data_IF_544303761405
#
_entry.id   IF_544303761405
#
_cell.length_a   1.000
_cell.length_b   1.000
_cell.length_c   1.000
_cell.angle_alpha   90.00
_cell.angle_beta   90.00
_cell.angle_gamma   90.00
#
_symmetry.space_group_name_H-M   'P 1'
#
loop_
_entity.id
_entity.type
_entity.pdbx_description
1 polymer ?
#
# COMPACT_ATOMS: atom_id res chain seq x y z
N UNK A 1 -35.57 3.18 22.82
CA UNK A 1 -34.92 3.08 21.03
C UNK A 1 -33.41 3.25 21.14
N UNK A 2 -32.86 2.04 21.12
CA UNK A 2 -31.25 1.93 21.47
C UNK A 2 -30.59 2.02 19.94
N UNK A 3 -30.27 3.65 19.68
CA UNK A 3 -29.32 4.23 18.47
C UNK A 3 -28.12 3.34 18.58
N UNK A 4 -28.17 1.85 17.86
CA UNK A 4 -27.36 1.22 17.49
C UNK A 4 -26.17 2.23 16.50
N UNK A 5 -25.07 2.34 17.37
CA UNK A 5 -23.65 2.73 16.89
C UNK A 5 -23.67 2.36 15.28
N UNK A 6 -23.53 3.08 14.28
CA UNK A 6 -23.08 2.50 13.29
C UNK A 6 -21.32 2.17 13.50
N UNK A 7 -20.70 0.75 13.25
CA UNK A 7 -19.35 0.56 13.39
C UNK A 7 -18.38 1.91 12.89
N UNK A 8 -17.90 2.47 13.12
CA UNK A 8 -16.84 2.95 12.88
C UNK A 8 -15.96 2.50 11.61
N UNK A 9 -16.15 3.30 10.48
CA UNK A 9 -15.66 2.35 9.21
C UNK A 9 -14.08 2.29 9.77
N UNK A 10 -13.13 1.59 10.09
CA UNK A 10 -11.84 1.91 10.16
C UNK A 10 -11.25 2.10 8.84
N UNK A 11 -10.27 2.63 8.83
CA UNK A 11 -9.38 2.86 7.37
C UNK A 11 -8.03 1.91 7.33
N UNK A 12 -8.05 1.42 6.31
CA UNK A 12 -7.58 0.46 5.62
C UNK A 12 -6.07 0.68 5.19
N UNK A 13 -5.12 0.06 5.82
CA UNK A 13 -3.81 -0.26 5.60
C UNK A 13 -3.30 -0.96 4.73
N UNK A 14 -3.11 -1.59 3.10
CA UNK A 14 -2.32 -2.11 2.56
C UNK A 14 -0.84 -2.70 2.43
N UNK A 15 -0.38 -3.41 3.12
CA UNK A 15 0.80 -3.15 2.69
C UNK A 15 1.56 -4.55 1.62
N UNK A 16 2.06 -4.03 0.96
CA UNK A 16 2.55 -5.21 -0.55
C UNK A 16 4.25 -5.38 -0.16
N UNK A 17 4.45 -6.10 0.21
CA UNK A 17 5.51 -6.97 0.75
C UNK A 17 6.41 -7.39 -0.68
N UNK A 18 7.61 -6.89 -1.23
CA UNK A 18 8.21 -7.43 -2.21
C UNK A 18 9.64 -8.09 -1.27
N UNK A 19 10.15 -7.83 0.08
CA UNK A 19 11.09 -8.53 0.51
C UNK A 19 11.06 -10.14 0.27
N UNK A 20 12.41 -10.85 -0.08
CA UNK A 20 11.98 -11.94 -0.04
C UNK A 20 11.88 -12.95 1.13
N UNK A 21 12.21 -12.13 2.56
CA UNK A 21 12.36 -12.55 3.78
C UNK A 21 11.35 -11.79 4.53
N UNK A 22 10.12 -12.25 5.57
CA UNK A 22 9.31 -11.64 6.50
C UNK A 22 10.06 -11.07 7.77
N UNK A 23 11.49 -10.83 8.00
CA UNK A 23 12.04 -9.94 8.49
C UNK A 23 13.08 -9.45 8.31
N UNK A 24 12.58 -9.06 6.78
CA UNK A 24 14.20 -8.05 6.26
C UNK A 24 13.50 -6.19 6.56
N UNK A 25 15.13 -5.75 6.29
CA UNK A 25 15.27 -4.18 7.03
C UNK A 25 13.62 -3.38 6.95
N UNK A 26 13.82 -3.73 5.65
CA UNK A 26 11.56 -2.91 4.81
C UNK A 26 11.37 -3.18 5.74
N UNK A 27 10.82 -4.77 5.51
CA UNK A 27 9.64 -5.00 6.61
C UNK A 27 9.62 -4.79 7.60
N UNK A 28 10.73 -4.76 8.51
CA UNK A 28 10.94 -4.27 10.03
C UNK A 28 10.59 -2.74 10.25
N UNK A 29 11.26 -2.12 8.96
CA UNK A 29 10.41 -0.78 9.07
C UNK A 29 9.13 -0.45 8.92
N UNK A 30 8.12 -0.97 7.81
CA UNK A 30 7.35 -1.13 7.73
C UNK A 30 6.33 -1.35 9.16
N UNK A 31 6.46 -2.71 9.68
CA UNK A 31 5.81 -2.88 11.05
C UNK A 31 5.83 -1.68 12.12
N UNK A 32 7.64 -0.92 12.13
CA UNK A 32 7.28 -0.03 13.11
C UNK A 32 6.86 1.36 12.18
N UNK A 33 6.54 1.73 11.61
CA UNK A 33 5.56 2.56 10.80
C UNK A 33 3.71 2.11 11.18
N UNK A 34 3.46 1.12 11.28
CA UNK A 34 2.72 0.74 10.80
C UNK A 34 1.96 0.86 12.86
N UNK A 35 2.76 0.22 13.64
CA UNK A 35 2.43 0.44 15.34
C UNK A 35 2.44 1.94 15.41
N UNK A 36 3.46 3.07 14.77
CA UNK A 36 3.43 4.07 14.77
C UNK A 36 2.01 5.09 14.72
N UNK A 37 1.88 4.56 13.23
CA UNK A 37 0.37 4.76 13.32
C UNK A 37 -0.81 4.42 13.78
N UNK A 38 -1.04 2.99 14.18
CA UNK A 38 -1.72 2.86 15.18
C UNK A 38 -1.41 3.63 16.29
N UNK A 39 -0.41 3.64 17.04
CA UNK A 39 -0.42 4.42 18.47
C UNK A 39 -0.94 5.84 18.46
N UNK A 40 -0.97 6.48 16.98
CA UNK A 40 -1.21 7.96 16.93
C UNK A 40 -2.77 8.41 16.72
N UNK A 41 -3.66 7.07 16.34
CA UNK A 41 -4.60 7.15 15.97
C UNK A 41 -5.08 6.70 17.64
N UNK A 42 -4.81 5.84 17.89
CA UNK A 42 -5.50 5.44 19.43
C UNK A 42 -5.06 7.04 20.16
N UNK A 43 -4.43 7.51 20.55
CA UNK A 43 -4.17 8.83 20.78
C UNK A 43 -5.16 9.73 20.62
N UNK A 44 -5.48 9.85 19.25
CA UNK A 44 -6.30 10.83 18.86
C UNK A 44 -7.98 10.19 19.03
N UNK A 45 -8.32 8.62 18.82
CA UNK A 45 -9.30 8.52 19.15
C UNK A 45 -9.58 8.18 20.27
N UNK A 46 -9.26 8.08 21.60
CA UNK A 46 -9.53 7.83 23.26
C UNK A 46 -9.45 8.92 24.02
N UNK A 47 -8.74 9.93 23.73
CA UNK A 47 -8.91 11.09 24.65
C UNK A 47 -7.66 11.25 25.80
N UNK A 48 -6.86 9.96 25.36
CA UNK A 48 -6.07 9.73 27.09
C UNK A 48 -4.42 9.54 26.99
N UNK A 49 -3.81 10.27 27.83
CA UNK A 49 -2.56 10.33 28.36
C UNK A 49 -1.75 8.94 28.33
N UNK A 50 -0.56 9.11 27.64
CA UNK A 50 0.81 8.03 27.87
C UNK A 50 0.97 6.67 27.34
N UNK A 51 1.83 7.00 26.59
CA UNK A 51 2.91 5.99 26.51
C UNK A 51 2.26 4.11 27.07
N UNK A 52 1.38 3.56 26.52
CA UNK A 52 0.75 1.98 26.86
C UNK A 52 1.50 0.95 25.42
N UNK A 53 2.72 0.27 25.98
CA UNK A 53 2.78 -0.60 24.85
C UNK A 53 1.61 -1.17 24.23
N UNK A 54 1.57 -1.04 23.50
CA UNK A 54 0.07 -1.64 22.34
C UNK A 54 1.05 -3.32 22.17
N UNK A 55 0.34 -4.32 22.66
CA UNK A 55 0.11 -5.70 21.95
C UNK A 55 -0.34 -5.55 20.86
N UNK A 56 0.19 -6.38 20.06
CA UNK A 56 0.00 -7.11 18.38
C UNK A 56 -1.38 -7.24 18.66
N UNK A 57 -2.04 -7.99 19.04
CA UNK A 57 -3.86 -8.09 19.61
C UNK A 57 -4.49 -7.11 19.21
N UNK A 58 -3.74 -5.17 19.73
CA UNK A 58 -4.81 -4.29 19.09
C UNK A 58 -4.83 -3.24 18.23
N UNK A 59 -3.82 -3.89 17.45
CA UNK A 59 -4.09 -3.30 15.84
C UNK A 59 -5.18 -3.44 15.64
N UNK A 60 -6.03 -4.30 15.16
CA UNK A 60 -7.04 -4.42 14.96
C UNK A 60 -8.74 -3.38 15.33
N UNK A 61 -7.97 -3.05 16.45
CA UNK A 61 -9.29 -2.43 16.74
C UNK A 61 -9.50 -1.29 15.93
N UNK A 62 -8.37 -0.16 15.66
CA UNK A 62 -8.66 1.04 15.02
C UNK A 62 -7.96 1.44 14.07
N UNK A 63 -7.34 0.37 13.06
CA UNK A 63 -6.66 0.19 11.48
C UNK A 63 -7.39 -0.84 11.10
N UNK A 64 -7.55 -1.36 10.07
CA UNK A 64 -7.68 -2.67 9.04
C UNK A 64 -6.40 -2.83 8.77
N UNK A 65 -5.45 -3.69 9.02
CA UNK A 65 -3.86 -3.90 8.12
C UNK A 65 -3.92 -4.93 7.49
N UNK A 66 -4.36 -4.66 5.98
CA UNK A 66 -3.99 -5.99 5.32
C UNK A 66 -2.48 -5.95 4.61
N UNK A 67 -2.20 -7.62 4.77
CA UNK A 67 -0.81 -7.65 3.79
C UNK A 67 -0.92 -8.21 2.50
N UNK A 68 -0.15 -8.17 1.52
CA UNK A 68 0.10 -9.03 0.50
C UNK A 68 1.77 -9.45 0.04
N UNK A 69 1.62 -10.92 0.37
CA UNK A 69 3.49 -10.84 0.09
C UNK A 69 3.14 -11.28 -1.56
N UNK A 70 4.03 -10.66 -2.40
CA UNK A 70 4.14 -10.52 -3.63
C UNK A 70 4.83 -12.12 -4.17
N UNK A 71 5.47 -12.93 -3.16
CA UNK A 71 6.36 -14.31 -3.05
C UNK A 71 5.33 -15.65 -2.67
N UNK A 72 4.32 -14.86 -2.32
CA UNK A 72 3.56 -16.36 -2.24
C UNK A 72 3.28 -17.11 -3.28
N UNK A 73 3.26 -18.32 -2.80
CA UNK A 73 2.60 -19.57 -3.64
C UNK A 73 1.23 -19.12 -4.42
N UNK A 74 0.48 -18.45 -3.84
CA UNK A 74 -0.98 -18.02 -4.06
C UNK A 74 -1.09 -16.72 -5.49
N UNK A 75 0.03 -16.15 -5.46
CA UNK A 75 0.38 -15.45 -6.39
C UNK A 75 0.03 -15.42 -8.00
N UNK A 76 -0.71 -15.15 -8.44
CA UNK A 76 -1.13 -15.28 -10.05
C UNK A 76 0.01 -15.28 -10.97
N UNK A 77 -0.02 -16.53 -11.83
CA UNK A 77 0.76 -16.54 -12.57
C UNK A 77 0.84 -15.49 -14.01
N UNK A 78 1.79 -14.27 -14.17
CA UNK A 78 2.08 -13.93 -15.46
C UNK A 78 2.52 -14.10 -16.80
N UNK A 79 1.79 -15.07 -17.25
CA UNK A 79 2.12 -15.93 -18.41
C UNK A 79 1.07 -16.48 -19.43
N UNK A 80 1.62 -16.73 -20.49
CA UNK A 80 0.60 -16.64 -21.95
C UNK A 80 -0.91 -17.41 -21.85
N UNK A 81 -0.27 -17.84 -21.35
CA UNK A 81 -1.48 -19.09 -21.28
C UNK A 81 -2.87 -18.12 -20.01
N UNK A 82 -2.81 -17.86 -18.89
CA UNK A 82 -2.65 -17.20 -17.85
C UNK A 82 -3.83 -16.19 -18.14
N UNK A 83 -2.52 -14.96 -18.97
CA UNK A 83 -3.02 -13.94 -19.58
C UNK A 83 -4.07 -14.17 -20.79
N UNK A 84 -3.75 -14.94 -21.54
CA UNK A 84 -5.16 -15.54 -22.72
C UNK A 84 -6.54 -15.60 -21.50
N UNK A 85 -6.43 -16.70 -20.80
CA UNK A 85 -7.69 -16.72 -20.12
C UNK A 85 -8.22 -15.41 -19.40
N UNK A 86 -7.55 -14.83 -18.30
CA UNK A 86 -7.98 -13.08 -18.13
C UNK A 86 -8.13 -12.74 -19.06
N UNK A 87 -7.82 -12.48 -20.49
CA UNK A 87 -8.06 -11.56 -21.63
C UNK A 87 -9.66 -12.23 -21.87
N UNK A 88 -9.58 -12.89 -22.47
CA UNK A 88 -11.37 -14.00 -22.22
C UNK A 88 -11.88 -13.70 -21.28
N UNK A 89 -11.85 -13.39 -19.68
CA UNK A 89 -13.03 -13.50 -18.97
C UNK A 89 -12.97 -12.03 -18.70
N UNK A 90 -12.10 -11.35 -19.02
CA UNK A 90 -12.27 -9.70 -18.84
C UNK A 90 -13.45 -9.33 -19.92
N UNK A 91 -13.48 -10.27 -20.89
CA UNK A 91 -13.98 -9.55 -22.50
C UNK A 91 -15.63 -10.61 -22.46
N UNK A 92 -16.11 -11.30 -21.82
CA UNK A 92 -17.64 -11.69 -21.13
C UNK A 92 -17.70 -13.26 -21.58
N UNK A 93 -16.11 -13.78 -21.13
CA UNK A 93 -16.58 -15.34 -21.88
C UNK A 93 -16.92 -15.92 -20.05
N UNK A 94 -17.59 -16.76 -20.36
CA UNK A 94 -18.14 -17.39 -18.98
C UNK A 94 -17.87 -18.73 -18.78
N UNK A 95 -16.86 -18.96 -19.32
CA UNK A 95 -15.67 -20.47 -19.44
C UNK A 95 -15.33 -20.63 -17.94
N UNK A 96 -15.62 -21.71 -17.07
CA UNK A 96 -15.22 -21.55 -15.60
C UNK A 96 -13.69 -21.20 -15.67
N UNK A 97 -12.77 -22.16 -16.46
CA UNK A 97 -11.32 -21.78 -16.40
C UNK A 97 -10.93 -20.70 -16.95
N UNK A 98 -11.29 -19.83 -18.03
CA UNK A 98 -10.90 -18.74 -17.86
C UNK A 98 -11.12 -17.67 -16.64
N UNK A 99 -12.62 -17.67 -15.70
CA UNK A 99 -13.29 -17.33 -14.51
C UNK A 99 -11.78 -17.38 -13.88
N UNK A 100 -12.02 -19.05 -13.71
CA UNK A 100 -10.85 -19.39 -12.58
C UNK A 100 -9.50 -18.84 -12.49
N UNK A 101 -9.42 -18.42 -13.63
CA UNK A 101 -7.77 -17.77 -13.93
C UNK A 101 -7.50 -15.92 -13.74
N UNK A 102 -9.25 -15.39 -14.23
CA UNK A 102 -8.91 -14.43 -13.48
C UNK A 102 -9.53 -14.24 -12.12
N UNK A 103 -10.26 -14.62 -11.41
CA UNK A 103 -10.61 -14.65 -9.67
C UNK A 103 -9.62 -13.75 -9.20
N UNK A 104 -8.52 -14.56 -8.58
CA UNK A 104 -7.27 -14.22 -7.80
C UNK A 104 -6.44 -12.64 -8.74
N UNK A 105 -6.78 -12.52 -9.60
CA UNK A 105 -6.56 -11.22 -9.60
C UNK A 105 -7.11 -10.38 -9.65
N UNK A 106 -8.47 -10.45 -9.89
CA UNK A 106 -9.46 -9.80 -9.10
C UNK A 106 -9.57 -9.31 -8.01
N UNK A 107 -9.49 -10.19 -7.11
CA UNK A 107 -9.29 -10.48 -5.74
C UNK A 107 -8.15 -9.57 -5.08
N UNK A 108 -6.94 -9.26 -6.04
CA UNK A 108 -5.56 -8.75 -5.22
C UNK A 108 -6.25 -7.37 -6.10
N UNK A 109 -7.08 -7.06 -6.80
CA UNK A 109 -7.32 -5.63 -7.24
C UNK A 109 -8.06 -4.88 -6.48
N UNK A 110 -9.02 -5.79 -6.15
CA UNK A 110 -10.01 -5.00 -5.21
C UNK A 110 -9.43 -5.14 -3.52
N UNK A 111 -8.63 -5.82 -3.46
CA UNK A 111 -7.77 -5.65 -2.21
C UNK A 111 -7.22 -4.21 -2.17
N UNK A 112 -6.36 -3.91 -3.56
CA UNK A 112 -5.88 -2.88 -3.56
C UNK A 112 -6.78 -1.79 -3.35
N UNK A 113 -7.73 -1.38 -4.21
CA UNK A 113 -8.71 0.00 -4.18
C UNK A 113 -9.46 -0.44 -3.08
N UNK A 114 -9.46 -0.96 -2.02
CA UNK A 114 -10.18 -0.88 -0.62
C UNK A 114 -9.18 -0.17 0.04
N UNK A 115 -8.02 -0.19 -0.07
CA UNK A 115 -6.76 0.26 0.52
C UNK A 115 -6.80 1.47 0.88
N UNK A 116 -7.14 2.28 1.81
CA UNK A 116 -7.01 4.11 1.68
C UNK A 116 -5.56 4.58 2.08
N UNK A 117 -4.37 3.85 2.29
CA UNK A 117 -3.29 3.97 2.03
C UNK A 117 -2.29 2.47 1.61
N UNK A 118 -1.51 2.67 1.07
CA UNK A 118 -0.77 1.78 0.60
C UNK A 118 0.84 1.96 1.16
N UNK A 119 1.09 0.92 1.91
CA UNK A 119 3.09 0.42 2.23
C UNK A 119 3.42 -0.35 1.28
N UNK A 120 4.41 -0.16 0.51
CA UNK A 120 4.79 -0.87 -0.63
C UNK A 120 6.72 -0.94 0.10
N UNK A 121 6.78 -2.22 0.45
CA UNK A 121 8.02 -3.03 1.03
C UNK A 121 9.38 -3.36 -0.55
N UNK A 122 10.48 -3.02 -0.89
CA UNK A 122 10.98 -3.60 -1.93
C UNK A 122 12.37 -3.64 -1.44
N UNK A 123 13.71 -4.44 -1.96
CA UNK A 123 14.28 -4.28 -2.00
C UNK A 123 14.93 -3.76 -3.26
N UNK A 124 16.27 -3.16 -3.53
CA UNK A 124 16.57 -2.69 -4.36
C UNK A 124 17.41 -3.86 -5.29
N UNK A 125 17.21 -4.38 -6.57
CA UNK A 125 17.77 -5.55 -7.42
C UNK A 125 18.36 -5.27 -8.94
N UNK A 126 19.35 -5.17 -9.15
CA UNK A 126 19.86 -4.64 -10.60
C UNK A 126 19.02 -3.31 -10.47
N UNK A 127 19.36 -2.43 -9.87
CA UNK A 127 18.35 -1.04 -9.88
C UNK A 127 16.94 -0.62 -10.19
N UNK A 128 16.09 -1.75 -9.89
CA UNK A 128 15.01 -1.96 -10.37
C UNK A 128 14.22 -2.61 -9.21
N UNK A 129 12.88 -3.11 -9.08
CA UNK A 129 12.17 -3.62 -8.37
C UNK A 129 12.12 -5.44 -8.73
N UNK A 130 12.16 -5.85 -7.76
CA UNK A 130 12.19 -7.57 -7.82
C UNK A 130 10.73 -7.83 -8.92
N UNK A 131 11.73 -8.81 -9.28
CA UNK A 131 9.96 -9.59 -10.47
C UNK A 131 9.00 -9.84 -10.07
N UNK A 132 8.86 -10.50 -8.96
CA UNK A 132 7.42 -10.81 -7.92
C UNK A 132 6.61 -9.58 -8.11
N UNK A 133 7.25 -8.47 -7.48
CA UNK A 133 6.85 -7.01 -7.38
C UNK A 133 6.03 -6.58 -8.76
N UNK A 134 7.17 -6.64 -9.66
CA UNK A 134 6.84 -6.20 -11.39
C UNK A 134 5.60 -6.88 -11.85
N UNK A 135 5.41 -8.51 -11.34
CA UNK A 135 4.66 -9.26 -11.92
C UNK A 135 2.78 -9.29 -10.81
N UNK A 136 2.98 -8.81 -9.69
CA UNK A 136 2.18 -8.24 -8.59
C UNK A 136 1.43 -6.92 -9.87
N UNK A 137 2.56 -6.14 -9.90
CA UNK A 137 1.68 -4.98 -10.59
C UNK A 137 1.09 -4.90 -12.11
N UNK A 138 1.49 -5.98 -12.73
CA UNK A 138 1.24 -6.36 -14.18
C UNK A 138 -0.41 -7.29 -13.79
N UNK A 139 -0.53 -7.92 -12.94
CA UNK A 139 -1.68 -8.78 -12.29
C UNK A 139 -2.79 -7.90 -12.35
N UNK A 140 -2.43 -6.65 -11.21
CA UNK A 140 -3.46 -5.73 -10.91
C UNK A 140 -4.07 -4.59 -11.73
N UNK A 141 -2.46 -3.94 -12.04
CA UNK A 141 -2.56 -2.70 -13.00
C UNK A 141 -3.21 -2.68 -14.28
N UNK A 142 -4.41 -2.87 -14.40
CA UNK A 142 -5.13 -2.76 -15.78
C UNK A 142 -6.31 -2.15 -15.88
N UNK A 143 -6.38 -1.41 -16.64
CA UNK A 143 -7.30 -0.67 -17.37
C UNK A 143 -9.19 -1.35 -17.23
N UNK A 144 -9.81 -1.15 -16.86
CA UNK A 144 -11.17 -1.23 -16.17
C UNK A 144 -11.29 -2.15 -14.99
N UNK A 145 -10.02 -2.02 -14.50
CA UNK A 145 -9.63 -2.91 -13.19
C UNK A 145 -9.65 -2.10 -11.81
N UNK A 146 -8.38 -1.57 -11.99
CA UNK A 146 -7.84 -0.78 -11.14
C UNK A 146 -7.55 0.80 -11.43
N UNK A 147 -7.69 1.21 -12.60
CA UNK A 147 -8.36 2.77 -13.10
C UNK A 147 -8.76 2.28 -14.48
N UNK A 148 -9.48 3.83 -14.62
CA UNK A 148 -11.04 3.63 -15.78
C UNK A 148 -9.84 3.75 -17.52
N UNK A 149 -10.32 3.07 -17.55
CA UNK A 149 -9.93 3.41 -19.63
C UNK A 149 -9.89 4.46 -20.13
N UNK A 150 -9.11 4.93 -21.00
CA UNK A 150 -9.60 5.72 -22.01
C UNK A 150 -10.64 5.67 -22.75
N UNK A 151 -11.84 6.88 -22.60
CA UNK A 151 -12.93 6.72 -23.03
C UNK A 151 -13.45 8.42 -23.55
N UNK A 152 -14.54 8.38 -24.27
CA UNK A 152 -15.04 9.46 -25.09
C UNK A 152 -14.98 10.59 -24.00
N UNK A 153 -14.51 10.67 -22.74
CA UNK A 153 -14.36 11.62 -21.42
C UNK A 153 -12.84 11.84 -21.75
N UNK A 154 -11.77 11.09 -21.96
CA UNK A 154 -10.44 11.52 -22.13
C UNK A 154 -9.58 10.54 -21.22
N UNK A 155 -8.18 11.11 -21.56
CA UNK A 155 -7.19 9.64 -20.90
C UNK A 155 -7.50 8.60 -19.69
N UNK A 156 -6.81 7.92 -19.72
CA UNK A 156 -6.96 6.95 -18.60
C UNK A 156 -7.28 7.83 -17.12
N UNK A 157 -7.79 7.49 -16.29
CA UNK A 157 -8.21 8.32 -15.06
C UNK A 157 -8.32 7.22 -13.65
N UNK A 158 -8.12 7.54 -12.71
CA UNK A 158 -8.05 6.65 -10.93
C UNK A 158 -9.77 6.67 -10.61
N UNK A 159 -9.64 5.93 -10.18
CA UNK A 159 -11.24 5.77 -9.24
C UNK A 159 -11.38 6.70 -8.22
N UNK A 160 -10.01 6.72 -7.86
CA UNK A 160 -10.25 8.27 -6.46
C UNK A 160 -9.17 8.15 -6.84
N UNK A 161 -8.99 9.75 -6.14
CA UNK A 161 -7.26 10.83 -5.64
C UNK A 161 -7.29 10.49 -4.56
N UNK A 162 -5.91 11.04 -4.50
CA UNK A 162 -5.15 11.54 -2.92
C UNK A 162 -5.05 10.66 -1.99
N UNK A 163 -4.81 9.40 -2.55
CA UNK A 163 -4.64 8.32 -1.59
C UNK A 163 -2.97 8.76 -0.64
N UNK A 164 -2.13 8.34 0.12
CA UNK A 164 -1.21 7.60 0.05
C UNK A 164 -0.70 6.74 -0.27
N UNK A 165 1.05 6.96 -0.60
CA UNK A 165 1.81 5.99 -1.10
C UNK A 165 2.87 6.12 -0.51
N UNK A 166 3.22 4.89 0.42
CA UNK A 166 4.59 5.00 0.99
C UNK A 166 5.20 3.74 0.72
N UNK A 167 6.62 3.95 0.16
CA UNK A 167 8.02 3.13 -0.66
C UNK A 167 8.77 3.54 0.42
N UNK A 168 8.82 1.85 0.82
CA UNK A 168 10.42 1.48 1.68
C UNK A 168 11.35 1.01 1.14
N UNK A 169 12.42 1.38 0.38
CA UNK A 169 13.33 0.43 -0.21
C UNK A 169 14.35 0.33 0.29
N UNK A 170 15.26 -0.52 0.43
CA UNK A 170 16.58 -0.64 0.67
C UNK A 170 17.23 -1.14 -0.43
N UNK A 171 18.68 -1.21 -0.22
CA UNK A 171 19.77 -1.07 -1.32
C UNK A 171 21.09 -1.08 -0.39
N UNK A 172 21.76 -1.97 -1.01
CA UNK A 172 23.87 -2.47 -0.02
C UNK A 172 24.23 -1.33 -0.54
N UNK A 173 24.45 -0.35 -1.71
CA UNK A 173 24.99 0.71 -1.68
C UNK A 173 24.12 1.71 -1.60
N UNK A 174 25.44 2.86 -1.59
CA UNK A 174 24.26 4.22 -0.96
C UNK A 174 23.12 4.48 -2.18
N UNK A 175 22.09 5.99 -2.12
CA UNK A 175 21.52 6.14 -3.09
C UNK A 175 22.07 6.46 -4.57
N UNK A 176 21.61 6.07 -4.89
CA UNK A 176 21.51 6.42 -6.50
C UNK A 176 21.52 8.24 -6.45
N UNK A 177 22.00 8.89 -7.56
CA UNK A 177 21.84 10.32 -7.76
C UNK A 177 20.09 10.16 -8.44
N UNK A 178 19.28 11.73 -7.91
CA UNK A 178 18.31 10.99 -8.17
C UNK A 178 17.34 10.88 -9.72
N UNK A 179 18.89 11.02 -11.01
CA UNK A 179 18.39 10.84 -12.19
C UNK A 179 18.81 9.04 -12.08
N UNK A 180 18.77 8.72 -11.31
CA UNK A 180 18.96 6.73 -11.45
C UNK A 180 18.62 5.88 -10.38
N UNK A 181 18.03 6.35 -9.70
CA UNK A 181 16.31 6.00 -9.00
C UNK A 181 15.41 5.55 -9.70
N UNK A 182 15.74 4.35 -10.21
CA UNK A 182 14.39 3.45 -10.94
C UNK A 182 12.95 2.85 -10.25
N UNK A 183 13.24 3.07 -8.56
CA UNK A 183 12.77 1.75 -7.85
C UNK A 183 11.54 3.31 -7.38
N UNK A 184 11.32 4.39 -6.95
CA UNK A 184 10.67 5.12 -6.38
C UNK A 184 9.83 6.07 -7.16
N UNK A 185 10.58 6.23 -8.90
CA UNK A 185 9.56 7.03 -9.79
C UNK A 185 8.49 6.04 -10.08
N UNK A 186 9.21 5.15 -10.71
CA UNK A 186 8.17 3.83 -11.61
C UNK A 186 7.32 3.45 -10.61
N UNK A 187 7.16 2.83 -9.18
CA UNK A 187 6.22 2.67 -8.40
C UNK A 187 5.14 4.06 -7.81
N UNK A 188 5.87 5.14 -7.60
CA UNK A 188 5.02 6.18 -7.48
C UNK A 188 3.90 6.75 -9.00
N UNK A 189 4.76 6.50 -10.07
CA UNK A 189 4.04 7.04 -11.45
C UNK A 189 2.79 5.79 -11.84
N UNK A 190 2.98 4.43 -11.13
CA UNK A 190 2.04 3.62 -11.70
C UNK A 190 1.47 3.65 -10.54
N UNK A 191 1.39 3.56 -9.54
CA UNK A 191 0.20 3.59 -8.41
C UNK A 191 -0.77 5.03 -8.52
N UNK A 192 -0.06 5.82 -9.05
CA UNK A 192 -0.76 7.05 -8.55
C UNK A 192 -1.88 7.20 -10.32
N UNK A 193 -1.77 6.13 -10.98
CA UNK A 193 -2.60 5.55 -12.03
C UNK A 193 -3.96 5.16 -11.69
N UNK A 194 -3.75 4.30 -10.15
CA UNK A 194 -4.65 3.87 -9.03
C UNK A 194 -5.21 4.69 -8.31
N UNK A 195 -4.83 5.75 -8.37
CA UNK A 195 -5.48 6.90 -7.11
C UNK A 195 -4.51 7.08 -5.75
N UNK A 196 -3.48 6.46 -6.03
CA UNK A 196 -2.59 6.66 -4.94
C UNK A 196 -1.22 7.52 -5.07
N UNK A 197 -1.69 8.87 -5.43
CA UNK A 197 -1.08 10.20 -5.97
C UNK A 197 -0.20 10.85 -5.35
N UNK A 198 -0.07 10.67 -3.61
CA UNK A 198 0.48 11.26 -2.55
C UNK A 198 1.83 10.06 -2.32
N UNK A 199 2.99 10.35 -2.93
CA UNK A 199 3.92 9.30 -2.90
C UNK A 199 4.80 9.77 -1.89
N UNK A 200 5.34 8.95 -0.74
CA UNK A 200 6.87 9.32 0.24
C UNK A 200 7.59 8.06 -0.36
N UNK A 201 9.09 8.43 0.18
CA UNK A 201 9.92 7.44 0.08
C UNK A 201 10.37 7.61 1.33
N UNK A 202 10.65 5.99 1.59
CA UNK A 202 11.98 6.07 2.64
C UNK A 202 12.70 4.91 2.59
N UNK A 203 14.13 5.67 2.29
CA UNK A 203 15.40 4.15 1.86
C UNK A 203 16.46 4.34 2.63
N UNK A 204 16.46 2.71 2.46
CA UNK A 204 17.53 2.45 3.44
C UNK A 204 18.77 1.84 3.11
N UNK A 205 19.79 2.91 2.58
CA UNK A 205 20.87 2.85 1.84
C UNK A 205 21.85 2.43 2.75
N UNK A 206 23.01 1.95 2.04
CA UNK A 206 24.05 1.45 2.37
C UNK A 206 24.70 0.27 3.04
N UNK A 207 23.56 -1.04 3.04
CA UNK A 207 23.51 -2.02 4.39
C UNK A 207 24.88 -2.92 3.66
N UNK A 208 25.52 -2.28 2.67
CA UNK A 208 26.93 -3.55 2.76
C UNK A 208 27.94 -2.76 2.79
N UNK A 209 27.77 -1.32 4.11
CA UNK A 209 28.78 -0.42 3.88
C UNK A 209 28.59 -0.04 5.28
N UNK A 210 27.19 0.59 5.80
CA UNK A 210 27.03 1.36 7.04
C UNK A 210 26.62 -0.16 8.55
N UNK A 211 26.52 0.11 8.96
CA UNK A 211 25.98 -0.72 10.61
C UNK A 211 24.54 -0.60 10.19
N UNK A 212 24.16 -1.82 10.36
CA UNK A 212 22.60 -2.07 9.58
C UNK A 212 21.40 -1.84 10.64
N UNK A 213 22.22 -1.47 11.99
CA UNK A 213 20.90 -1.04 13.29
C UNK A 213 20.94 0.27 12.89
N UNK A 214 22.25 0.64 12.70
CA UNK A 214 21.85 2.17 12.61
C UNK A 214 21.00 2.84 11.49
N UNK A 215 21.11 2.12 10.07
CA UNK A 215 20.59 2.17 9.12
C UNK A 215 19.04 1.72 9.18
N UNK A 216 18.91 0.56 10.01
CA UNK A 216 16.98 0.27 10.60
C UNK A 216 16.76 1.90 11.16
N UNK A 217 17.42 1.77 12.37
CA UNK A 217 17.05 3.09 13.09
C UNK A 217 16.82 4.42 12.31
N UNK A 218 17.74 4.94 11.93
CA UNK A 218 17.50 5.91 10.70
C UNK A 218 16.32 5.92 10.10
N UNK A 219 15.97 4.52 9.10
CA UNK A 219 15.09 4.80 8.52
C UNK A 219 13.47 4.46 9.26
N UNK A 220 13.60 3.86 10.59
CA UNK A 220 12.43 4.05 11.73
C UNK A 220 11.90 5.61 11.93
N UNK A 221 12.96 6.47 11.84
CA UNK A 221 13.20 8.18 12.37
C UNK A 221 11.98 8.39 11.44
N UNK A 222 12.73 8.52 10.29
CA UNK A 222 12.09 8.83 9.16
C UNK A 222 10.58 8.27 8.04
N UNK A 223 10.42 6.92 8.88
CA UNK A 223 8.93 6.41 8.44
C UNK A 223 7.78 7.03 9.21
N UNK A 224 8.55 7.15 11.04
CA UNK A 224 7.44 7.85 11.71
C UNK A 224 7.50 9.33 11.50
N UNK A 225 8.54 9.94 10.61
CA UNK A 225 8.23 11.15 10.38
C UNK A 225 7.03 11.77 9.55
N UNK A 226 7.25 10.65 8.40
CA UNK A 226 6.48 10.30 6.86
C UNK A 226 4.92 9.98 7.79
N UNK A 227 4.83 9.37 8.27
CA UNK A 227 3.43 8.71 9.00
C UNK A 227 2.65 9.89 9.58
N UNK A 228 3.24 10.93 10.33
CA UNK A 228 2.74 11.91 11.08
C UNK A 228 2.33 12.75 10.06
N UNK A 229 3.19 13.42 9.22
CA UNK A 229 2.85 13.70 8.08
C UNK A 229 1.67 13.34 7.02
N UNK A 230 1.40 12.15 7.08
CA UNK A 230 0.64 11.61 6.54
C UNK A 230 -0.86 11.60 6.84
N UNK A 231 -1.02 11.43 8.62
CA UNK A 231 -1.93 11.97 9.14
C UNK A 231 -2.46 12.85 9.50
N UNK A 232 -1.75 13.98 9.49
CA UNK A 232 -1.84 15.38 9.04
C UNK A 232 -2.48 15.95 8.23
N UNK A 233 -1.87 15.47 7.00
CA UNK A 233 -2.04 16.11 5.51
C UNK A 233 -3.60 15.27 5.08
N UNK A 234 -3.60 13.89 5.30
CA UNK A 234 -4.88 13.16 5.05
C UNK A 234 -6.19 13.37 5.97
N UNK A 235 -5.90 14.33 7.01
CA UNK A 235 -6.88 13.98 8.21
C UNK A 235 -7.46 13.09 8.10
N UNK A 236 -6.37 11.88 8.21
CA UNK A 236 -6.77 10.76 8.94
C UNK A 236 -7.80 10.46 10.16
N UNK A 237 -8.77 11.14 9.98
CA UNK A 237 -10.06 11.54 11.08
C UNK A 237 -10.82 10.63 11.04
N UNK A 238 -11.22 9.58 11.72
CA UNK A 238 -12.27 9.26 11.57
C UNK A 238 -13.55 9.99 11.92
N UNK A 239 -14.98 9.83 10.97
CA UNK A 239 -15.67 10.60 10.82
C UNK A 239 -16.67 11.31 12.09
N UNK A 240 -15.55 12.42 12.39
CA UNK A 240 -16.40 12.95 13.68
C UNK A 240 -16.99 14.28 12.81
N UNK A 241 -18.53 13.86 12.52
CA UNK A 241 -20.00 14.66 12.16
C UNK A 241 -19.78 15.59 11.32
N UNK A 242 -19.94 15.29 9.61
CA UNK A 242 -20.84 15.81 9.17
C UNK A 242 -22.32 15.56 8.83
N UNK A 243 -22.22 16.73 10.42
CA UNK A 243 -23.22 17.32 10.17
C UNK A 243 -23.34 18.59 10.24
N UNK A 244 -23.07 19.16 9.14
CA UNK A 244 -23.27 20.71 8.35
C UNK A 244 -25.08 20.81 8.75
N UNK A 245 -24.94 21.49 9.52
CA UNK A 245 -26.54 22.15 9.85
C UNK A 245 -26.27 23.26 8.75
N UNK A 246 -27.90 22.72 7.80
CA UNK A 246 -27.92 23.55 7.02
C UNK A 246 -28.90 24.69 7.41
N UNK A 247 -28.35 26.07 8.25
CA UNK A 247 -29.09 26.74 8.10
C UNK A 247 -29.27 27.66 6.98
N UNK A 248 -30.67 27.13 6.11
CA UNK A 248 -31.48 28.19 5.80
C UNK A 248 -32.88 27.81 5.44
#
# INVERSE_FOLDING_TARGET
MTFEETPEKKQTILHINASITHDSVTDRVATKMVEHLTHHYHRQVKGGDKEAELSPSKFGDVLNIEECDVWSSKMPKFDRETMQRVWKARHGSEDEADQAAFKPIKELAEQMLRADFLIITSPVWNFSVPYALKQYIDCVVQAGLTFRDKDAEGPSRPYFKGRPLIVISSSGGKAPPANEDYVFPFISRIFAMCGFDDPHRVAIEGLAIYDKEECFQNAVKEANAIADQVVQNHKLQLDSNCLGNEDA
#
